data_IF_679268866797
#
_entry.id   IF_679268866797
#
_cell.length_a   1.000
_cell.length_b   1.000
_cell.length_c   1.000
_cell.angle_alpha   90.00
_cell.angle_beta   90.00
_cell.angle_gamma   90.00
#
_symmetry.space_group_name_H-M   'P 1'
#
loop_
_entity.id
_entity.type
_entity.pdbx_description
1 polymer ?
#
# COMPACT_ATOMS: atom_id res chain seq x y z
N UNK A 1 42.93 -9.81 -57.04
CA UNK A 1 41.99 -10.17 -56.42
C UNK A 1 42.42 -10.34 -54.77
N UNK A 2 41.92 -10.04 -53.62
CA UNK A 2 42.40 -9.76 -52.04
C UNK A 2 41.16 -10.07 -51.29
N UNK A 3 40.90 -11.44 -50.88
CA UNK A 3 39.62 -11.49 -49.75
C UNK A 3 40.02 -11.31 -48.40
N UNK A 4 39.65 -9.96 -47.85
CA UNK A 4 39.57 -9.87 -46.64
C UNK A 4 38.39 -10.67 -46.04
N UNK A 5 37.77 -11.73 -45.11
CA UNK A 5 37.19 -11.99 -44.25
C UNK A 5 36.70 -11.10 -43.10
N UNK A 6 35.12 -10.68 -43.46
CA UNK A 6 34.63 -9.76 -41.87
C UNK A 6 34.70 -10.76 -41.05
N UNK A 7 35.16 -11.08 -39.90
CA UNK A 7 34.97 -11.57 -38.62
C UNK A 7 33.60 -11.10 -37.83
N UNK A 8 32.55 -11.76 -38.27
CA UNK A 8 31.63 -11.89 -37.32
C UNK A 8 31.52 -11.25 -35.89
N UNK A 9 31.08 -10.53 -35.39
CA UNK A 9 31.21 -10.15 -33.94
C UNK A 9 29.97 -11.11 -33.59
N UNK A 10 30.46 -11.96 -32.69
CA UNK A 10 29.27 -12.87 -31.90
C UNK A 10 28.22 -11.47 -31.27
N UNK A 11 27.16 -11.62 -31.19
CA UNK A 11 26.19 -11.02 -30.23
C UNK A 11 26.02 -11.87 -28.94
N UNK A 12 26.38 -11.66 -27.95
CA UNK A 12 26.22 -11.80 -26.62
C UNK A 12 24.60 -11.57 -26.47
N UNK A 13 23.80 -12.84 -26.37
CA UNK A 13 23.14 -12.51 -26.32
C UNK A 13 22.72 -12.93 -24.64
N UNK A 14 22.52 -11.60 -24.34
CA UNK A 14 22.21 -12.02 -22.47
C UNK A 14 20.77 -12.89 -21.80
N UNK A 15 22.04 -13.98 -21.52
CA UNK A 15 20.47 -14.80 -20.83
C UNK A 15 20.81 -14.31 -19.54
N UNK A 16 20.09 -13.57 -18.93
CA UNK A 16 19.36 -13.18 -17.92
C UNK A 16 18.35 -14.06 -17.76
N UNK A 17 18.16 -15.51 -17.98
CA UNK A 17 16.89 -16.65 -17.83
C UNK A 17 16.52 -16.46 -15.71
N UNK A 18 16.43 -15.23 -15.62
CA UNK A 18 15.31 -14.81 -14.78
C UNK A 18 13.40 -15.36 -14.85
N UNK A 19 13.17 -16.39 -14.33
CA UNK A 19 11.70 -16.74 -13.99
C UNK A 19 10.65 -15.48 -14.39
N UNK A 20 10.11 -15.35 -15.22
CA UNK A 20 8.79 -14.01 -15.40
C UNK A 20 8.24 -13.92 -13.53
N UNK A 21 8.58 -12.64 -13.24
CA UNK A 21 7.99 -12.28 -12.00
C UNK A 21 6.22 -12.29 -12.15
N UNK A 22 5.83 -12.85 -11.57
CA UNK A 22 4.31 -12.61 -11.40
C UNK A 22 3.53 -11.67 -10.48
N UNK A 23 2.60 -11.15 -10.97
CA UNK A 23 1.83 -9.90 -10.68
C UNK A 23 1.23 -9.87 -9.78
N UNK A 24 0.96 -10.83 -8.76
CA UNK A 24 0.38 -11.37 -7.76
C UNK A 24 1.21 -11.94 -6.15
N UNK A 25 2.56 -11.77 -6.57
CA UNK A 25 3.61 -12.36 -5.68
C UNK A 25 4.84 -10.86 -5.21
N UNK A 26 5.01 -10.54 -4.20
CA UNK A 26 6.24 -9.87 -3.87
C UNK A 26 7.02 -10.60 -3.31
N UNK A 27 8.32 -10.17 -3.93
CA UNK A 27 9.40 -10.46 -3.79
C UNK A 27 10.67 -9.53 -2.94
N UNK A 28 11.85 -10.43 -2.62
CA UNK A 28 12.89 -10.00 -1.61
C UNK A 28 13.37 -8.61 -2.83
N UNK A 29 13.81 -7.41 -1.93
CA UNK A 29 14.34 -6.69 -2.79
C UNK A 29 13.41 -5.01 -3.04
N UNK A 30 11.81 -6.00 -3.54
CA UNK A 30 10.93 -5.28 -3.62
C UNK A 30 10.94 -3.96 -2.94
N UNK A 31 10.54 -2.86 -3.34
CA UNK A 31 9.92 -1.73 -2.83
C UNK A 31 8.19 -1.54 -2.84
N UNK A 32 7.89 -1.97 -1.30
CA UNK A 32 6.17 -2.20 -1.07
C UNK A 32 5.73 -0.77 -0.41
N UNK A 33 4.42 -0.67 -0.38
CA UNK A 33 3.54 0.54 0.31
C UNK A 33 3.41 -0.73 1.74
N UNK A 34 3.27 -0.29 2.79
CA UNK A 34 2.98 -0.40 4.18
C UNK A 34 2.14 0.11 4.51
N UNK A 35 0.40 0.10 4.51
CA UNK A 35 -0.95 0.53 5.14
C UNK A 35 -1.18 -0.18 6.14
N UNK A 36 -0.84 0.79 7.37
CA UNK A 36 -0.98 0.25 8.90
C UNK A 36 -2.91 0.40 9.23
N UNK A 37 -3.30 -0.10 10.17
CA UNK A 37 -4.68 -0.07 10.69
C UNK A 37 -5.01 1.57 10.90
N UNK A 38 -3.82 2.07 11.17
CA UNK A 38 -4.10 3.96 11.86
C UNK A 38 -4.08 4.31 10.63
N UNK A 39 -4.51 3.99 9.32
CA UNK A 39 -4.55 4.88 8.06
C UNK A 39 -2.70 5.27 7.39
N UNK A 40 -1.90 5.37 8.28
CA UNK A 40 -0.67 5.44 8.20
C UNK A 40 -0.23 5.02 7.14
N UNK A 41 0.48 5.62 5.89
CA UNK A 41 1.10 4.44 4.55
C UNK A 41 2.47 5.36 4.76
N UNK A 42 3.40 3.84 4.36
CA UNK A 42 5.16 4.25 4.08
C UNK A 42 5.54 3.37 3.33
N UNK A 43 6.46 3.28 2.78
CA UNK A 43 7.62 2.61 1.72
C UNK A 43 8.03 1.83 2.49
N UNK A 44 8.87 0.90 2.12
CA UNK A 44 9.73 -0.02 2.62
C UNK A 44 10.23 -1.24 1.78
N UNK A 45 11.75 -1.52 1.62
CA UNK A 45 12.21 -2.36 1.00
C UNK A 45 11.95 -3.93 2.01
N UNK A 46 11.24 -4.55 0.76
CA UNK A 46 10.70 -6.28 1.66
C UNK A 46 12.44 -6.93 1.70
N UNK A 47 13.03 -7.22 3.03
CA UNK A 47 13.84 -8.78 3.46
C UNK A 47 12.73 -9.24 4.06
N UNK A 48 12.97 -10.54 3.71
CA UNK A 48 12.34 -12.03 3.37
C UNK A 48 11.27 -12.14 4.22
N UNK A 49 9.95 -12.66 3.49
CA UNK A 49 8.91 -13.01 3.77
C UNK A 49 7.94 -12.73 4.76
N UNK A 50 6.91 -12.55 4.06
CA UNK A 50 5.19 -12.10 4.14
C UNK A 50 4.32 -11.04 3.76
N UNK A 51 3.05 -10.87 3.91
CA UNK A 51 2.76 -9.93 3.39
C UNK A 51 1.36 -9.23 4.71
N UNK A 52 1.20 -9.78 5.28
CA UNK A 52 0.64 -9.50 6.75
C UNK A 52 1.18 -9.58 7.86
N UNK A 53 1.59 -8.25 9.45
CA UNK A 53 1.70 -8.69 10.33
C UNK A 53 1.21 -7.86 11.28
N UNK A 54 1.18 -8.86 12.42
CA UNK A 54 0.81 -7.82 13.83
C UNK A 54 1.62 -7.52 14.68
N UNK A 55 2.27 -6.36 15.23
CA UNK A 55 3.04 -5.89 16.27
C UNK A 55 2.83 -6.33 17.30
N UNK A 56 3.72 -7.48 17.79
CA UNK A 56 2.99 -8.40 19.07
C UNK A 56 4.63 -8.08 19.82
N UNK A 57 4.84 -7.92 21.19
CA UNK A 57 6.08 -7.34 22.05
C UNK A 57 7.00 -6.81 21.05
N UNK A 58 6.92 -5.55 20.28
CA UNK A 58 7.62 -5.18 19.35
C UNK A 58 8.48 -6.33 18.25
N UNK A 59 7.75 -7.01 18.16
CA UNK A 59 8.40 -7.75 16.78
C UNK A 59 6.53 -8.05 15.57
N UNK A 60 7.57 -8.14 14.61
CA UNK A 60 6.14 -8.66 13.99
C UNK A 60 6.14 -10.21 13.54
N UNK A 61 4.55 -10.51 13.89
CA UNK A 61 3.82 -11.62 13.74
C UNK A 61 3.01 -12.19 12.90
N UNK A 62 3.70 -12.68 11.85
CA UNK A 62 2.96 -13.39 10.71
C UNK A 62 1.06 -13.20 11.06
N UNK A 63 -0.09 -12.93 10.52
CA UNK A 63 -1.31 -12.64 11.06
C UNK A 63 -1.75 -13.59 9.47
N UNK A 64 -2.69 -14.41 9.74
CA UNK A 64 -3.45 -14.82 8.65
C UNK A 64 -5.09 -13.89 8.82
N UNK A 65 -6.25 -13.13 7.98
CA UNK A 65 -6.72 -12.40 7.82
C UNK A 65 -6.93 -10.82 7.32
N UNK A 66 -7.74 -10.28 7.19
CA UNK A 66 -8.04 -8.74 6.85
C UNK A 66 -6.71 -7.79 7.31
N UNK A 67 -6.68 -6.57 6.98
CA UNK A 67 -5.91 -5.38 7.89
C UNK A 67 -6.83 -5.34 9.06
N UNK A 68 -7.87 -5.07 9.20
CA UNK A 68 -8.68 -5.53 10.68
C UNK A 68 -9.24 -7.14 11.69
N UNK A 69 -8.57 -7.40 12.28
CA UNK A 69 -8.94 -8.42 12.94
C UNK A 69 -10.57 -8.92 12.98
N UNK A 70 -10.64 -9.77 12.62
CA UNK A 70 -12.13 -10.03 12.57
C UNK A 70 -12.72 -10.31 14.34
N UNK A 71 -13.74 -10.11 14.21
CA UNK A 71 -14.96 -10.34 13.48
C UNK A 71 -15.05 -8.58 13.02
N UNK A 72 -14.93 -8.51 11.66
CA UNK A 72 -15.36 -7.35 11.09
C UNK A 72 -17.06 -7.37 11.14
N UNK A 73 -17.76 -6.26 11.40
CA UNK A 73 -19.31 -6.46 11.56
C UNK A 73 -19.84 -6.94 10.56
N UNK A 74 -20.94 -7.62 10.93
CA UNK A 74 -21.75 -8.14 10.05
C UNK A 74 -22.43 -6.63 9.09
N UNK A 75 -22.02 -6.86 7.54
CA UNK A 75 -22.74 -5.84 6.68
C UNK A 75 -23.77 -5.72 7.05
N UNK A 76 -24.73 -5.34 7.89
CA UNK A 76 -25.97 -5.49 8.18
C UNK A 76 -27.10 -4.65 7.00
N UNK A 77 -27.37 -5.38 5.82
CA UNK A 77 -28.64 -5.03 5.25
C UNK A 77 -29.75 -4.57 5.94
N UNK A 78 -29.87 -3.90 4.97
CA UNK A 78 -31.16 -2.62 5.34
C UNK A 78 -31.82 -3.02 6.34
N UNK A 79 -32.39 -1.71 7.23
CA UNK A 79 -33.54 -2.00 8.09
C UNK A 79 -33.24 -1.91 9.59
N UNK A 80 -31.87 -1.86 10.07
CA UNK A 80 -32.31 -2.24 11.55
C UNK A 80 -32.00 -0.93 12.17
N UNK A 81 -33.11 -1.45 12.86
CA UNK A 81 -33.34 -0.53 14.05
C UNK A 81 -32.82 -0.60 15.13
N UNK A 82 -31.37 0.44 15.88
CA UNK A 82 -31.00 0.09 17.04
C UNK A 82 -31.59 -0.06 18.47
N UNK A 83 -31.66 -1.24 19.17
CA UNK A 83 -32.24 -1.52 20.37
C UNK A 83 -31.52 -0.92 20.70
N UNK A 84 -32.18 0.36 22.01
CA UNK A 84 -31.63 1.36 22.88
C UNK A 84 -31.23 2.92 22.60
N UNK A 85 -30.60 3.58 23.05
CA UNK A 85 -30.63 5.16 23.02
C UNK A 85 -29.23 5.64 24.00
N UNK A 86 -29.10 6.69 23.70
CA UNK A 86 -28.08 7.11 24.78
C UNK A 86 -28.11 8.54 25.33
N UNK A 87 -29.87 8.78 25.80
CA UNK A 87 -30.32 9.55 26.47
C UNK A 87 -29.94 10.00 27.84
N UNK A 88 -29.56 8.81 28.47
CA UNK A 88 -28.98 8.53 30.34
C UNK A 88 -27.62 8.59 30.19
N UNK A 89 -26.73 8.68 29.08
CA UNK A 89 -25.26 9.02 29.19
C UNK A 89 -25.14 10.16 29.85
N UNK A 90 -24.49 10.20 30.69
CA UNK A 90 -23.10 11.12 31.57
C UNK A 90 -21.73 10.80 31.16
N UNK A 91 -21.32 12.21 30.28
CA UNK A 91 -19.70 11.82 30.14
C UNK A 91 -18.92 11.91 31.78
N UNK A 92 -18.69 11.35 32.60
CA UNK A 92 -18.40 11.38 33.65
C UNK A 92 -17.13 11.49 33.89
N UNK A 93 -16.43 10.70 32.44
CA UNK A 93 -14.89 10.26 32.45
C UNK A 93 -14.80 8.93 33.42
N UNK A 94 -15.80 8.30 34.40
CA UNK A 94 -15.80 7.59 35.07
C UNK A 94 -16.13 5.99 34.42
N UNK A 95 -16.47 5.59 33.03
CA UNK A 95 -17.02 5.04 32.72
C UNK A 95 -16.14 3.40 32.50
N UNK A 96 -14.36 4.28 32.53
CA UNK A 96 -14.02 3.01 32.07
C UNK A 96 -12.83 3.02 33.49
N UNK A 97 -13.05 1.77 34.42
CA UNK A 97 -12.03 1.47 35.70
C UNK A 97 -10.96 1.45 35.07
N UNK A 98 -10.22 0.82 34.42
CA UNK A 98 -9.03 0.17 34.06
C UNK A 98 -8.18 1.39 33.76
N UNK A 99 -6.88 1.67 34.39
CA UNK A 99 -6.17 3.10 34.60
C UNK A 99 -5.29 2.54 33.08
N UNK A 100 -4.51 3.68 33.04
CA UNK A 100 -3.45 3.64 32.00
C UNK A 100 -2.39 2.99 32.36
N UNK A 101 -1.86 3.36 33.67
CA UNK A 101 -0.76 2.31 34.33
C UNK A 101 -1.33 0.84 34.14
N UNK A 102 -2.51 0.33 34.51
CA UNK A 102 -2.69 -1.04 34.34
C UNK A 102 -2.35 -1.57 33.23
N UNK A 103 -2.96 -0.80 32.08
CA UNK A 103 -2.69 -1.32 30.71
C UNK A 103 -1.45 -1.10 30.43
N UNK A 104 -0.39 -0.15 30.96
CA UNK A 104 0.80 -0.59 30.56
C UNK A 104 1.74 -1.86 31.51
N UNK A 105 1.28 -2.16 32.73
CA UNK A 105 1.77 -3.41 33.01
C UNK A 105 0.89 -4.98 32.62
N UNK A 106 0.14 -4.45 32.11
CA UNK A 106 -0.57 -5.72 30.92
C UNK A 106 0.36 -5.88 29.60
N UNK A 107 0.76 -5.09 29.39
CA UNK A 107 1.69 -5.03 28.01
C UNK A 107 3.55 -5.58 28.21
N UNK A 108 3.48 -5.09 29.77
CA UNK A 108 4.84 -5.51 30.17
C UNK A 108 4.88 -6.44 30.62
N UNK A 109 3.55 -7.25 31.21
CA UNK A 109 3.14 -8.50 31.07
C UNK A 109 3.11 -9.53 30.01
N UNK A 110 3.41 -8.56 28.36
CA UNK A 110 3.11 -9.22 27.37
C UNK A 110 2.25 -9.66 26.96
N UNK A 111 0.75 -9.15 27.42
CA UNK A 111 -0.31 -9.53 26.95
C UNK A 111 -0.70 -9.07 25.97
N UNK A 112 -1.15 -9.50 25.22
CA UNK A 112 -1.75 -9.79 23.90
C UNK A 112 -2.71 -8.21 23.54
N UNK A 113 -2.67 -7.96 22.03
CA UNK A 113 -3.81 -6.91 21.77
C UNK A 113 -5.23 -7.31 22.06
N UNK A 114 -5.57 -8.84 22.14
CA UNK A 114 -6.83 -8.96 22.03
C UNK A 114 -7.07 -9.39 23.96
N UNK A 115 -6.23 -9.60 24.48
CA UNK A 115 -6.46 -10.01 25.86
C UNK A 115 -6.63 -8.40 26.54
N UNK A 116 -5.43 -7.26 26.24
CA UNK A 116 -6.11 -5.97 26.89
C UNK A 116 -7.13 -5.41 25.82
N UNK A 117 -8.26 -5.62 24.97
CA UNK A 117 -9.34 -5.17 24.79
C UNK A 117 -10.30 -5.89 25.11
N UNK A 118 -10.46 -7.32 25.62
CA UNK A 118 -11.44 -8.05 26.87
C UNK A 118 -11.56 -7.34 28.03
N UNK A 119 -10.42 -7.28 28.30
CA UNK A 119 -10.50 -6.56 29.67
C UNK A 119 -10.92 -5.22 29.81
N UNK A 120 -10.57 -4.29 28.64
CA UNK A 120 -11.30 -2.79 28.74
C UNK A 120 -12.35 -3.08 28.72
N UNK A 121 -13.46 -4.44 27.98
CA UNK A 121 -14.70 -4.12 27.40
C UNK A 121 -15.42 -4.42 29.05
N UNK A 122 -15.12 -5.22 29.74
CA UNK A 122 -15.40 -6.33 31.08
C UNK A 122 -15.23 -4.71 31.98
N UNK A 123 -14.26 -3.97 32.39
CA UNK A 123 -14.26 -3.08 33.19
C UNK A 123 -14.30 -1.77 32.55
N UNK A 124 -15.45 -1.69 31.19
CA UNK A 124 -16.59 -0.73 31.11
C UNK A 124 -17.72 -0.74 31.91
N UNK A 125 -18.44 0.13 32.20
CA UNK A 125 -19.78 0.26 33.09
C UNK A 125 -20.59 0.93 31.82
N UNK A 126 -20.37 1.33 31.02
CA UNK A 126 -21.14 1.53 29.89
C UNK A 126 -21.40 0.42 28.90
N UNK A 127 -20.63 -0.37 28.87
CA UNK A 127 -20.49 -1.42 27.55
C UNK A 127 -21.86 -2.08 27.62
N UNK A 128 -22.93 -2.62 28.30
CA UNK A 128 -23.62 -3.20 28.12
C UNK A 128 -25.11 -2.29 27.63
N UNK A 129 -24.78 -1.30 28.07
CA UNK A 129 -25.83 -0.34 27.47
C UNK A 129 -26.19 0.33 26.59
N UNK A 130 -24.92 0.03 26.10
CA UNK A 130 -24.12 0.19 24.35
C UNK A 130 -25.54 -0.08 23.00
N UNK A 131 -25.61 0.30 22.28
CA UNK A 131 -26.37 -0.26 21.03
C UNK A 131 -24.98 -1.07 20.34
N UNK A 132 -25.86 -1.52 19.06
CA UNK A 132 -24.21 -2.79 19.02
C UNK A 132 -23.32 -1.92 17.60
N UNK A 133 -23.85 -1.14 17.40
CA UNK A 133 -23.03 0.06 16.30
C UNK A 133 -22.11 0.41 17.53
N UNK A 134 -22.69 1.34 18.46
CA UNK A 134 -21.63 2.10 19.01
C UNK A 134 -20.66 0.78 19.81
N UNK A 135 -20.56 -0.70 20.43
CA UNK A 135 -19.99 -1.78 20.40
C UNK A 135 -19.19 -1.71 19.78
N UNK A 136 -19.42 -1.94 18.37
CA UNK A 136 -18.52 -2.24 17.04
C UNK A 136 -17.70 -0.70 16.69
N UNK A 137 -18.21 0.27 16.83
CA UNK A 137 -17.30 1.39 16.55
C UNK A 137 -16.28 1.42 18.01
N UNK A 138 -16.37 1.02 19.11
CA UNK A 138 -15.38 1.08 20.45
C UNK A 138 -14.46 -0.16 20.03
N UNK A 139 -14.59 -1.20 19.71
CA UNK A 139 -14.06 -2.14 19.49
C UNK A 139 -13.14 -1.91 18.59
N UNK A 140 -13.60 -1.45 17.47
CA UNK A 140 -12.77 -1.06 16.13
C UNK A 140 -11.29 0.10 16.80
N UNK A 141 -12.13 0.89 17.16
CA UNK A 141 -10.85 2.14 17.98
C UNK A 141 -10.07 1.18 18.66
N UNK A 142 -10.51 0.11 19.42
CA UNK A 142 -9.35 -0.38 20.59
C UNK A 142 -8.72 -1.12 19.51
N UNK A 143 -9.22 -1.88 18.71
CA UNK A 143 -8.14 -3.11 17.75
C UNK A 143 -7.35 -2.20 17.11
N UNK A 144 -7.35 -0.69 16.60
CA UNK A 144 -6.60 -0.03 16.05
C UNK A 144 -5.64 0.98 16.61
N UNK A 145 -5.35 0.57 18.18
CA UNK A 145 -4.95 1.04 19.40
C UNK A 145 -3.83 0.06 20.01
N UNK A 146 -4.36 -1.29 20.17
CA UNK A 146 -3.86 -2.39 20.74
C UNK A 146 -3.71 -3.45 20.12
N UNK A 147 -4.09 -3.42 18.60
CA UNK A 147 -3.92 -4.55 17.96
C UNK A 147 -3.32 -4.16 16.49
N UNK A 148 -2.07 -3.20 16.45
CA UNK A 148 -2.01 -2.29 15.21
C UNK A 148 -0.88 -3.40 13.85
N UNK A 149 -1.91 -3.33 13.00
CA UNK A 149 -1.44 -4.28 11.35
C UNK A 149 -1.19 -3.74 10.66
N UNK A 150 -0.03 -4.07 10.21
CA UNK A 150 0.41 -3.59 9.04
C UNK A 150 0.56 -4.63 7.43
N UNK A 151 -0.42 -4.05 6.48
CA UNK A 151 -0.64 -4.81 5.15
C UNK A 151 0.37 -4.11 4.35
N UNK A 152 1.38 -5.05 3.88
CA UNK A 152 1.70 -4.75 2.33
C UNK A 152 1.18 -4.71 1.11
N UNK A 153 1.21 -4.01 0.53
CA UNK A 153 0.61 -3.62 -0.97
C UNK A 153 2.12 -3.54 -1.78
N UNK A 154 1.87 -4.35 -3.59
CA UNK A 154 2.76 -4.22 -4.36
C UNK A 154 2.30 -2.81 -5.03
N UNK A 155 3.88 -2.09 -5.34
CA UNK A 155 3.50 -0.91 -5.92
C UNK A 155 3.02 -0.80 -7.25
N UNK A 156 1.68 -0.51 -7.60
CA UNK A 156 0.99 -0.59 -9.34
C UNK A 156 0.82 1.16 -8.99
N UNK A 157 0.49 1.48 -10.59
CA UNK A 157 -0.36 2.65 -10.73
C UNK A 157 -1.12 3.10 -9.99
N UNK A 158 -2.07 2.20 -9.61
CA UNK A 158 -3.61 2.61 -8.94
C UNK A 158 -2.62 3.24 -7.33
N UNK A 159 -2.45 2.23 -6.51
CA UNK A 159 -1.29 1.93 -5.43
C UNK A 159 -1.09 3.01 -4.83
N UNK A 160 -0.33 3.32 -5.80
CA UNK A 160 1.11 4.33 -5.93
C UNK A 160 -0.24 5.73 -5.90
N UNK A 161 -0.45 5.84 -7.11
CA UNK A 161 -1.31 6.76 -7.10
C UNK A 161 -2.40 7.48 -6.07
N UNK A 162 -3.06 6.11 -5.24
CA UNK A 162 -3.83 6.47 -3.90
C UNK A 162 -2.96 6.83 -2.77
N UNK A 163 -1.83 6.56 -2.72
CA UNK A 163 -0.71 6.30 -1.59
C UNK A 163 -0.22 7.89 -1.69
N UNK A 164 0.08 8.76 -2.67
CA UNK A 164 0.70 9.70 -3.21
C UNK A 164 -0.78 10.64 -2.76
N UNK A 165 -1.90 10.60 -3.24
CA UNK A 165 -2.66 11.34 -3.33
C UNK A 165 -3.05 11.42 -1.48
N UNK A 166 -3.12 10.59 -0.65
CA UNK A 166 -3.59 10.59 0.55
C UNK A 166 -1.95 11.08 1.55
N UNK A 167 -1.15 11.08 0.91
CA UNK A 167 0.11 11.48 1.83
C UNK A 167 0.87 12.97 1.28
N UNK A 168 0.91 13.42 -0.17
CA UNK A 168 1.09 14.54 -0.66
C UNK A 168 0.69 14.73 -1.83
N UNK A 169 -0.42 15.37 -2.39
CA UNK A 169 -1.69 14.98 -3.03
C UNK A 169 -0.61 16.06 -3.96
N UNK A 170 0.00 17.07 -3.63
CA UNK A 170 0.45 18.48 -4.86
C UNK A 170 1.50 17.74 -5.38
N UNK A 171 2.47 16.97 -4.83
CA UNK A 171 3.49 16.11 -5.70
C UNK A 171 3.01 15.52 -6.84
N UNK A 172 1.81 15.27 -7.38
CA UNK A 172 1.23 14.52 -8.20
C UNK A 172 0.08 15.74 -8.72
N UNK A 173 0.27 16.51 -8.84
CA UNK A 173 -0.78 17.77 -9.02
C UNK A 173 -2.07 17.10 -9.05
N UNK A 174 -2.73 16.47 -7.68
CA UNK A 174 -3.56 16.29 -6.95
C UNK A 174 -4.07 15.15 -7.59
N UNK A 175 -3.82 14.35 -8.86
CA UNK A 175 -4.44 13.62 -9.27
C UNK A 175 -5.30 12.54 -8.56
N UNK A 176 -6.19 11.98 -9.12
CA UNK A 176 -6.56 10.75 -9.08
C UNK A 176 -6.73 9.40 -9.87
N UNK A 177 -7.17 8.49 -8.81
CA UNK A 177 -6.67 7.10 -9.35
C UNK A 177 -7.38 6.78 -10.81
N UNK A 178 -8.97 7.17 -10.57
CA UNK A 178 -9.93 7.03 -11.71
C UNK A 178 -8.91 8.09 -12.85
N UNK A 179 -8.97 9.52 -12.23
CA UNK A 179 -8.63 10.69 -13.62
C UNK A 179 -7.36 9.72 -14.07
N UNK A 180 -6.27 9.13 -13.49
CA UNK A 180 -4.98 8.42 -14.09
C UNK A 180 -5.56 7.35 -14.95
N UNK A 181 -6.85 6.73 -14.90
CA UNK A 181 -7.26 5.42 -15.57
C UNK A 181 -7.36 6.24 -16.51
N UNK A 182 -8.70 6.88 -16.66
CA UNK A 182 -8.95 7.83 -17.83
C UNK A 182 -7.98 8.47 -18.85
N UNK A 183 -6.71 8.93 -18.23
CA UNK A 183 -5.61 9.15 -18.81
C UNK A 183 -5.13 8.06 -20.00
N UNK A 184 -5.05 6.73 -19.18
CA UNK A 184 -4.49 5.54 -19.78
C UNK A 184 -5.48 5.41 -20.99
N UNK A 185 -6.62 5.26 -20.70
CA UNK A 185 -7.78 4.73 -22.05
C UNK A 185 -8.18 6.04 -22.94
N UNK A 186 -7.86 7.15 -22.78
CA UNK A 186 -7.74 8.21 -23.63
C UNK A 186 -6.65 8.66 -24.49
N UNK A 187 -5.45 7.90 -23.99
CA UNK A 187 -3.91 7.99 -24.48
C UNK A 187 -3.77 6.52 -25.61
N UNK A 188 -5.21 5.52 -25.66
CA UNK A 188 -4.93 4.22 -25.92
C UNK A 188 -3.55 3.95 -26.12
N UNK A 189 -3.24 4.04 -24.32
CA UNK A 189 -2.34 2.66 -24.05
C UNK A 189 -2.52 1.51 -24.48
N UNK A 190 -1.29 0.82 -24.75
CA UNK A 190 -1.41 -0.70 -25.14
C UNK A 190 0.39 -1.01 -25.75
N UNK A 191 0.43 -2.18 -25.15
CA UNK A 191 2.16 -2.88 -25.70
C UNK A 191 2.25 -2.79 -27.76
N UNK A 192 3.61 -2.30 -27.38
CA UNK A 192 3.46 -2.18 -28.96
C UNK A 192 3.93 -0.80 -29.46
N UNK A 193 3.23 0.11 -28.54
CA UNK A 193 3.03 1.46 -28.81
C UNK A 193 3.94 2.75 -28.41
N UNK A 194 4.29 3.64 -29.65
CA UNK A 194 5.34 4.31 -29.51
C UNK A 194 4.35 5.86 -28.58
N UNK A 195 4.71 6.13 -27.61
CA UNK A 195 4.32 7.30 -26.61
C UNK A 195 4.93 8.17 -25.99
N UNK A 196 4.34 9.56 -26.72
CA UNK A 196 5.09 10.62 -26.03
C UNK A 196 4.61 10.74 -24.91
N UNK A 197 5.48 11.73 -23.74
CA UNK A 197 4.51 12.00 -22.28
C UNK A 197 5.26 13.16 -21.93
N UNK A 198 4.65 14.01 -20.98
CA UNK A 198 5.73 14.65 -20.42
C UNK A 198 4.54 14.86 -18.99
N UNK A 199 5.77 14.39 -18.23
CA UNK A 199 5.29 14.30 -16.47
C UNK A 199 5.81 14.76 -15.59
N UNK A 200 4.76 15.30 -14.78
CA UNK A 200 5.39 16.79 -13.99
C UNK A 200 4.86 15.97 -12.73
N UNK A 201 4.42 14.60 -12.53
CA UNK A 201 3.25 13.50 -11.56
C UNK A 201 4.53 13.33 -10.59
N UNK A 202 5.87 13.37 -10.36
CA UNK A 202 7.13 12.35 -10.25
C UNK A 202 7.60 11.38 -11.07
N UNK A 203 6.93 11.02 -12.00
CA UNK A 203 7.04 9.49 -12.89
C UNK A 203 5.81 9.03 -13.14
N UNK A 204 4.66 9.38 -11.58
CA UNK A 204 3.67 8.41 -11.37
C UNK A 204 2.71 8.39 -13.21
N UNK A 205 2.66 9.27 -14.30
CA UNK A 205 2.10 8.68 -15.02
C UNK A 205 2.72 7.93 -16.41
N UNK A 206 4.11 8.25 -16.54
CA UNK A 206 5.23 7.69 -17.01
C UNK A 206 5.22 6.08 -15.98
N UNK A 207 5.07 5.94 -15.55
CA UNK A 207 5.07 4.58 -14.97
C UNK A 207 3.93 3.83 -15.37
N UNK A 208 2.83 4.57 -14.95
CA UNK A 208 1.49 3.83 -15.34
C UNK A 208 1.29 3.94 -16.72
N UNK A 209 2.02 4.18 -17.62
CA UNK A 209 1.99 3.79 -19.09
C UNK A 209 2.61 2.84 -19.22
N UNK A 210 4.09 2.61 -18.33
CA UNK A 210 5.27 1.61 -18.63
C UNK A 210 4.80 0.20 -18.04
N UNK A 211 3.86 0.23 -16.67
CA UNK A 211 3.00 -0.81 -16.34
C UNK A 211 2.26 -1.31 -17.82
N UNK A 212 1.10 -0.45 -18.37
CA UNK A 212 0.00 -0.68 -18.98
C UNK A 212 1.29 -1.93 -20.60
N UNK A 213 1.86 -1.02 -20.92
CA UNK A 213 2.62 -1.68 -21.81
C UNK A 213 3.62 -3.15 -21.95
N UNK A 214 4.03 -3.05 -20.72
CA UNK A 214 4.86 -4.12 -20.24
C UNK A 214 6.23 -4.59 -20.37
N UNK A 215 6.86 -3.28 -20.86
CA UNK A 215 7.90 -3.53 -21.47
C UNK A 215 7.65 -3.44 -22.90
N UNK A 216 6.83 -3.49 -23.79
CA UNK A 216 6.66 -3.93 -25.24
C UNK A 216 6.40 -2.19 -25.81
N UNK A 217 7.25 -1.53 -26.39
CA UNK A 217 6.70 0.13 -27.16
C UNK A 217 7.80 0.67 -26.52
N UNK A 218 7.89 1.72 -27.15
CA UNK A 218 8.52 2.26 -26.45
C UNK A 218 7.85 4.09 -25.91
N UNK A 219 8.62 4.55 -24.85
CA UNK A 219 8.30 5.97 -24.29
C UNK A 219 8.88 6.66 -24.11
N UNK A 220 8.56 7.99 -25.19
CA UNK A 220 9.90 8.96 -25.04
C UNK A 220 9.15 10.20 -23.77
N UNK A 221 10.17 10.50 -23.17
CA UNK A 221 9.89 11.33 -21.73
C UNK A 221 10.86 12.72 -21.78
N UNK A 222 10.16 13.81 -22.64
CA UNK A 222 11.08 14.99 -22.62
C UNK A 222 10.11 15.56 -21.03
N UNK A 223 11.45 16.17 -20.43
CA UNK A 223 11.44 16.73 -19.36
C UNK A 223 11.82 17.90 -19.17
N UNK A 224 11.26 18.70 -18.53
CA UNK A 224 11.66 20.42 -17.75
C UNK A 224 12.51 20.46 -16.61
N UNK A 225 14.09 21.05 -17.14
CA UNK A 225 14.54 20.88 -16.07
C UNK A 225 15.74 20.57 -16.19
N UNK A 226 16.94 20.57 -15.72
CA UNK A 226 18.50 19.65 -15.86
C UNK A 226 18.09 18.17 -15.76
N UNK A 227 16.94 17.51 -14.78
CA UNK A 227 16.74 16.26 -14.23
C UNK A 227 15.58 15.39 -14.22
N UNK A 228 15.29 14.55 -14.69
CA UNK A 228 13.88 14.38 -14.64
C UNK A 228 12.89 13.74 -13.28
N UNK A 229 11.65 14.65 -13.19
CA UNK A 229 11.11 14.21 -12.41
C UNK A 229 10.40 13.05 -12.08
N UNK A 230 11.62 11.86 -11.53
CA UNK A 230 10.93 10.34 -11.71
C UNK A 230 11.14 9.58 -10.27
N UNK A 231 11.05 9.86 -9.42
CA UNK A 231 11.47 9.46 -7.57
C UNK A 231 10.05 8.55 -7.55
N UNK A 232 8.92 8.41 -8.19
CA UNK A 232 7.61 7.22 -8.40
C UNK A 232 8.03 6.03 -9.15
N UNK A 233 8.89 6.22 -10.35
CA UNK A 233 9.21 5.13 -11.30
C UNK A 233 10.05 4.20 -10.70
N UNK A 234 10.97 4.28 -9.37
CA UNK A 234 12.05 3.70 -8.94
C UNK A 234 11.23 3.09 -7.95
N UNK A 235 9.93 3.33 -7.56
CA UNK A 235 9.15 2.24 -6.68
C UNK A 235 8.04 1.65 -7.32
N UNK A 236 7.65 1.55 -8.59
CA UNK A 236 7.23 0.44 -9.84
C UNK A 236 7.86 -1.06 -9.39
N UNK A 237 8.96 -1.25 -9.22
CA UNK A 237 9.83 -2.09 -9.08
C UNK A 237 10.12 -2.66 -10.83
N UNK A 238 10.36 -2.46 -11.48
CA UNK A 238 10.39 -2.48 -12.84
C UNK A 238 11.34 -3.08 -13.23
N UNK A 239 11.78 -4.17 -13.73
CA UNK A 239 12.37 -4.85 -14.41
C UNK A 239 13.59 -4.01 -15.11
N UNK A 240 14.66 -4.84 -15.71
CA UNK A 240 15.39 -4.13 -16.64
C UNK A 240 15.23 -3.73 -18.20
N UNK A 241 13.98 -4.84 -18.19
CA UNK A 241 13.22 -4.66 -20.14
C UNK A 241 11.83 -3.85 -19.82
N UNK A 242 11.62 -3.55 -19.02
CA UNK A 242 10.80 -2.50 -18.71
C UNK A 242 11.37 -1.02 -18.66
N UNK A 243 12.54 -0.95 -18.05
CA UNK A 243 13.44 0.10 -17.90
C UNK A 243 14.25 0.57 -19.11
N UNK A 244 13.83 -0.69 -20.11
CA UNK A 244 14.88 -0.24 -21.25
C UNK A 244 14.03 0.16 -22.20
N UNK A 245 12.31 0.04 -21.94
CA UNK A 245 11.42 0.71 -23.23
C UNK A 245 11.14 2.12 -22.68
N UNK A 246 11.93 2.67 -21.60
CA UNK A 246 12.33 4.34 -21.39
C UNK A 246 13.43 5.40 -22.20
N UNK A 247 12.65 6.02 -22.82
CA UNK A 247 13.83 6.88 -23.52
C UNK A 247 13.63 8.25 -23.02
N UNK A 248 14.19 8.70 -22.16
CA UNK A 248 14.74 9.38 -21.31
C UNK A 248 16.06 9.63 -19.94
N UNK A 249 16.79 10.57 -20.22
CA UNK A 249 17.83 10.30 -19.21
C UNK A 249 17.91 10.21 -17.64
N UNK A 250 17.31 8.93 -17.40
CA UNK A 250 16.35 8.88 -16.14
C UNK A 250 17.38 7.97 -14.83
N UNK A 251 18.62 8.22 -15.24
CA UNK A 251 19.65 7.14 -14.73
C UNK A 251 20.76 7.59 -15.07
N UNK A 252 21.17 8.51 -13.99
CA UNK A 252 22.99 8.94 -14.02
C UNK A 252 22.96 8.03 -12.68
#
# INVERSE_FOLDING_TARGET
MATSSIAAADGGACTSTEAPRLPYVIYEGDTVICQTSDGRMFFQAVAKDDAIFEEQNKKLVKVTGGLFPDPVAPETGDGFVPDGDNRHYADTNSAQTLKQTDIGELREKGASGKEIIQKLVENSSTWETKTEFSKQKYLKKKQQKYMPRVRFLRCTAESLCRTYRLKNPAKICNLREDSLGQILVYGNIFAGGQVLVVDTCMGLVTGAIAERQGGSGRIICPYEGQQPAADILRRFNFGTVLMSSLVGNFFY
#
